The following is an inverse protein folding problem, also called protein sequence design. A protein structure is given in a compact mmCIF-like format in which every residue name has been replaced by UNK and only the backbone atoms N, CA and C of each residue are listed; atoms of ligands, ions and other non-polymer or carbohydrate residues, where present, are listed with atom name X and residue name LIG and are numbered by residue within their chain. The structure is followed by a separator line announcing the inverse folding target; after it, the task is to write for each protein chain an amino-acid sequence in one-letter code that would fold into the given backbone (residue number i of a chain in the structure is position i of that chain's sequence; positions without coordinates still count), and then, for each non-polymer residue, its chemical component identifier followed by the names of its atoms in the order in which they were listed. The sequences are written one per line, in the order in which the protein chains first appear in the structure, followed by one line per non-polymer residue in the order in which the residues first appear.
data_IF_894643525489
#
_entry.id   IF_894643525489
#
_cell.length_a   1.000
_cell.length_b   1.000
_cell.length_c   1.000
_cell.angle_alpha   90.00
_cell.angle_beta   90.00
_cell.angle_gamma   90.00
#
_symmetry.space_group_name_H-M   'P 1'
#
loop_
_entity.id
_entity.type
_entity.pdbx_description
1 polymer ?
#
# COMPACT_ATOMS: atom_id res chain seq x y z
N UNK A 1 -13.22 -25.43 -3.60
CA UNK A 1 -14.31 -25.44 -3.02
C UNK A 1 -14.53 -24.26 -2.71
N UNK A 2 -15.79 -24.14 -2.43
CA UNK A 2 -15.86 -22.79 -2.61
C UNK A 2 -16.56 -22.47 -1.17
N UNK A 3 -15.54 -21.65 -0.58
CA UNK A 3 -15.77 -21.25 0.92
C UNK A 3 -17.22 -19.77 1.43
N UNK A 4 -17.63 -19.96 1.88
CA UNK A 4 -18.71 -18.63 2.38
C UNK A 4 -18.11 -17.15 2.84
N UNK A 5 -18.54 -16.19 1.75
CA UNK A 5 -17.99 -15.20 2.08
C UNK A 5 -17.69 -14.27 2.94
N UNK A 6 -16.83 -13.46 3.31
CA UNK A 6 -16.66 -12.42 4.58
C UNK A 6 -17.22 -11.32 3.58
N UNK A 7 -18.17 -10.41 5.05
CA UNK A 7 -17.84 -10.17 6.48
C UNK A 7 -18.32 -11.53 7.21
N UNK A 8 -17.51 -12.08 7.92
CA UNK A 8 -18.48 -13.13 9.10
C UNK A 8 -18.98 -11.99 10.62
N UNK A 9 -19.43 -12.76 11.12
CA UNK A 9 -19.58 -12.17 12.32
C UNK A 9 -20.43 -13.00 13.47
N UNK A 10 -20.12 -12.61 14.74
CA UNK A 10 -20.36 -13.60 16.09
C UNK A 10 -22.25 -13.10 16.31
N UNK A 11 -22.64 -14.29 16.29
CA UNK A 11 -24.33 -14.20 17.21
C UNK A 11 -24.48 -15.40 18.23
N UNK A 12 -25.03 -14.57 18.76
CA UNK A 12 -25.95 -15.22 20.18
C UNK A 12 -26.98 -15.44 20.18
N UNK A 13 -27.25 -16.87 19.93
CA UNK A 13 -28.77 -17.23 20.48
C UNK A 13 -29.52 -16.73 21.75
N UNK A 14 -30.93 -17.30 22.05
CA UNK A 14 -31.57 -17.38 23.29
C UNK A 14 -31.65 -18.18 24.28
N UNK A 15 -31.04 -19.62 23.96
CA UNK A 15 -30.27 -20.29 24.57
C UNK A 15 -28.59 -20.28 25.01
N UNK A 16 -28.23 -18.99 24.10
CA UNK A 16 -26.57 -18.31 24.83
C UNK A 16 -25.48 -19.40 23.87
N UNK A 17 -26.45 -19.72 23.02
CA UNK A 17 -25.19 -20.64 21.87
C UNK A 17 -24.75 -19.70 21.15
N UNK A 18 -23.35 -19.90 20.34
CA UNK A 18 -22.79 -19.11 20.30
C UNK A 18 -22.38 -19.41 18.87
N UNK A 19 -22.38 -18.53 17.67
CA UNK A 19 -22.09 -19.04 16.45
C UNK A 19 -21.34 -18.05 15.55
N UNK A 20 -20.75 -18.28 14.50
CA UNK A 20 -20.05 -17.73 13.56
C UNK A 20 -21.11 -18.06 12.38
N UNK A 21 -21.44 -16.41 11.71
CA UNK A 21 -22.19 -16.63 10.83
C UNK A 21 -22.03 -15.63 9.35
N UNK A 22 -22.61 -15.34 8.35
CA UNK A 22 -22.47 -15.10 7.15
C UNK A 22 -23.11 -13.14 7.72
N UNK A 23 -22.30 -12.61 7.26
CA UNK A 23 -22.41 -10.95 7.96
C UNK A 23 -23.80 -10.47 7.00
N UNK A 24 -23.84 -10.92 5.62
CA UNK A 24 -24.73 -10.51 4.49
C UNK A 24 -25.90 -11.90 4.80
N UNK A 25 -25.41 -13.11 5.02
CA UNK A 25 -27.07 -13.65 5.02
C UNK A 25 -27.55 -13.62 5.90
N UNK A 26 -27.08 -13.57 7.00
CA UNK A 26 -27.23 -14.56 8.78
C UNK A 26 -27.21 -15.45 8.63
N UNK A 27 -26.88 -16.68 7.67
CA UNK A 27 -26.63 -18.35 7.76
C UNK A 27 -25.09 -18.56 8.72
N UNK A 28 -25.72 -19.38 9.43
CA UNK A 28 -24.66 -20.22 10.65
C UNK A 28 -23.92 -20.86 9.70
N UNK A 29 -22.71 -20.66 9.80
CA UNK A 29 -21.70 -21.03 9.47
C UNK A 29 -21.16 -22.40 10.40
N UNK A 30 -20.83 -21.77 11.42
CA UNK A 30 -20.17 -22.73 12.70
C UNK A 30 -20.88 -22.21 13.96
N UNK A 31 -20.84 -23.43 14.53
CA UNK A 31 -21.15 -23.00 16.00
C UNK A 31 -19.68 -23.39 17.23
N UNK A 32 -20.03 -22.31 17.99
CA UNK A 32 -18.61 -22.34 19.05
C UNK A 32 -18.92 -22.70 19.85
N UNK A 33 -18.71 -24.22 20.94
CA UNK A 33 -18.55 -24.59 21.96
C UNK A 33 -17.39 -24.41 22.54
N UNK A 34 -17.50 -24.56 24.18
CA UNK A 34 -16.28 -24.73 24.89
C UNK A 34 -17.00 -24.92 26.02
N UNK A 35 -16.05 -25.43 26.95
CA UNK A 35 -16.26 -25.71 28.82
C UNK A 35 -16.12 -24.63 29.29
N UNK A 36 -15.58 -23.56 29.06
CA UNK A 36 -15.89 -22.23 29.74
C UNK A 36 -16.86 -21.17 29.02
N UNK A 37 -17.71 -21.47 29.71
CA UNK A 37 -18.89 -20.10 29.23
C UNK A 37 -18.51 -18.82 29.14
N UNK A 38 -17.67 -18.22 29.33
CA UNK A 38 -16.97 -16.99 29.46
C UNK A 38 -16.16 -16.53 28.27
N UNK A 39 -15.38 -17.50 27.85
CA UNK A 39 -14.37 -17.50 26.73
C UNK A 39 -15.30 -17.47 25.31
N UNK A 40 -16.20 -18.24 25.37
CA UNK A 40 -16.73 -18.59 23.61
C UNK A 40 -17.45 -17.27 23.12
N UNK A 41 -17.48 -16.64 23.26
CA UNK A 41 -17.85 -15.47 22.37
C UNK A 41 -16.30 -14.62 21.98
N UNK A 42 -15.04 -14.45 23.45
CA UNK A 42 -14.12 -14.17 23.02
C UNK A 42 -13.41 -14.85 21.69
N UNK A 43 -13.50 -16.25 22.10
CA UNK A 43 -12.37 -17.34 20.57
C UNK A 43 -13.39 -17.02 19.67
N UNK A 44 -14.71 -16.72 19.44
CA UNK A 44 -15.62 -16.72 18.30
C UNK A 44 -15.29 -15.30 17.86
N UNK A 45 -15.49 -13.83 18.53
CA UNK A 45 -14.84 -12.99 17.75
C UNK A 45 -13.48 -12.85 17.41
N UNK A 46 -12.31 -13.84 18.38
CA UNK A 46 -10.57 -13.93 17.58
C UNK A 46 -11.05 -14.74 16.32
N UNK A 47 -11.89 -15.53 16.14
CA UNK A 47 -11.58 -16.53 14.71
C UNK A 47 -12.40 -15.64 13.51
N UNK A 48 -13.42 -14.88 14.04
CA UNK A 48 -13.99 -13.99 13.00
C UNK A 48 -12.86 -12.86 12.75
N UNK A 49 -12.34 -12.45 13.38
CA UNK A 49 -11.10 -11.60 12.90
C UNK A 49 -10.38 -12.20 12.48
N UNK A 50 -9.65 -13.03 12.53
CA UNK A 50 -8.95 -13.61 11.30
C UNK A 50 -8.86 -13.97 10.24
N UNK A 51 -10.06 -14.62 9.69
CA UNK A 51 -10.88 -15.34 8.83
C UNK A 51 -10.82 -13.68 8.04
N UNK A 52 -11.91 -12.82 8.95
CA UNK A 52 -12.22 -11.01 8.31
C UNK A 52 -10.38 -9.99 7.93
N UNK A 53 -9.71 -10.63 8.04
CA UNK A 53 -8.37 -10.79 8.17
C UNK A 53 -7.95 -11.15 6.59
N UNK A 54 -8.22 -11.98 6.54
CA UNK A 54 -7.52 -13.13 5.03
C UNK A 54 -8.74 -12.74 3.81
N UNK A 55 -9.31 -11.84 4.22
CA UNK A 55 -10.54 -11.24 2.97
C UNK A 55 -9.75 -11.06 1.80
N UNK A 56 -10.27 -11.75 0.49
CA UNK A 56 -9.44 -11.80 -0.46
C UNK A 56 -8.16 -12.36 -0.70
N UNK A 57 -7.32 -13.14 0.28
CA UNK A 57 -6.44 -14.14 -0.17
C UNK A 57 -7.33 -15.29 -0.53
N UNK A 58 -6.63 -16.16 -1.27
CA UNK A 58 -7.36 -17.50 -1.97
C UNK A 58 -7.02 -18.63 -1.11
N UNK A 59 -7.99 -19.19 -0.59
CA UNK A 59 -7.75 -20.44 0.24
C UNK A 59 -6.78 -21.43 0.60
N UNK A 60 -6.60 -21.80 -0.90
CA UNK A 60 -5.49 -22.71 -1.13
C UNK A 60 -4.11 -22.26 -1.56
N UNK A 61 -4.10 -20.82 -1.24
CA UNK A 61 -2.28 -20.49 -0.78
C UNK A 61 -2.30 -20.01 0.96
N UNK A 62 -3.21 -20.08 1.29
CA UNK A 62 -3.75 -19.95 3.07
C UNK A 62 -3.20 -21.32 3.01
N UNK A 63 -3.66 -22.18 2.75
CA UNK A 63 -3.36 -23.51 2.96
C UNK A 63 -1.88 -24.32 2.60
N UNK A 64 -1.40 -24.08 1.21
CA UNK A 64 -0.57 -24.59 1.06
C UNK A 64 1.24 -23.66 1.29
N UNK A 65 0.65 -22.48 1.65
CA UNK A 65 1.71 -21.78 1.75
C UNK A 65 1.96 -20.82 3.24
N UNK A 66 0.73 -21.11 4.19
CA UNK A 66 0.27 -20.25 5.32
C UNK A 66 0.39 -18.14 5.08
N UNK A 67 -0.64 -17.78 5.75
CA UNK A 67 -0.83 -16.39 5.79
C UNK A 67 1.04 -15.42 5.98
N UNK A 68 1.92 -15.99 6.66
CA UNK A 68 2.77 -15.40 6.06
C UNK A 68 3.67 -15.23 4.76
N UNK A 69 3.58 -16.50 4.09
CA UNK A 69 3.79 -16.27 2.58
C UNK A 69 2.30 -15.61 1.83
N UNK A 70 1.65 -16.17 1.88
CA UNK A 70 0.58 -14.85 1.31
C UNK A 70 1.03 -13.36 1.19
N UNK A 71 1.11 -13.44 2.48
CA UNK A 71 1.22 -11.67 2.82
C UNK A 71 2.72 -11.30 2.21
N UNK A 72 3.41 -11.85 2.65
CA UNK A 72 4.93 -11.50 2.91
C UNK A 72 5.46 -11.55 1.10
N UNK A 73 4.77 -12.73 0.71
CA UNK A 73 5.23 -12.41 -0.92
C UNK A 73 4.58 -11.21 -1.39
N UNK A 74 3.59 -10.62 -1.33
CA UNK A 74 2.96 -9.94 -1.94
C UNK A 74 3.80 -8.19 -1.07
N UNK A 75 4.19 -8.42 0.11
CA UNK A 75 4.78 -7.25 0.91
C UNK A 75 6.64 -7.45 0.43
N UNK A 76 7.49 -8.20 -0.04
CA UNK A 76 8.03 -8.29 -0.65
C UNK A 76 8.19 -8.04 -2.33
N UNK A 77 7.19 -7.84 -3.19
CA UNK A 77 6.57 -7.67 -4.20
C UNK A 77 6.77 -5.56 -4.50
N UNK A 78 5.46 -5.44 -3.15
CA UNK A 78 5.51 -4.22 -3.47
C UNK A 78 6.88 -3.12 -2.73
N UNK A 79 7.83 -3.98 -1.95
CA UNK A 79 9.41 -3.55 -1.28
C UNK A 79 10.11 -3.09 -2.49
N UNK A 80 10.18 -4.00 -3.45
CA UNK A 80 10.54 -4.44 -4.96
C UNK A 80 10.18 -3.55 -5.75
N UNK A 81 9.01 -3.42 -5.90
CA UNK A 81 8.52 -2.34 -6.74
C UNK A 81 8.97 -0.78 -6.38
N UNK A 82 8.60 -0.32 -4.92
CA UNK A 82 8.96 0.95 -4.42
C UNK A 82 10.84 0.82 -4.58
N UNK A 83 11.63 0.12 -4.29
CA UNK A 83 13.03 0.24 -4.80
C UNK A 83 13.32 0.65 -6.16
N UNK A 84 12.64 -0.26 -7.18
CA UNK A 84 12.86 -0.29 -8.41
C UNK A 84 12.36 1.09 -8.82
N UNK A 85 11.01 1.72 -8.30
CA UNK A 85 10.46 2.98 -8.48
C UNK A 85 11.24 4.04 -8.16
N UNK A 86 11.82 4.22 -6.79
CA UNK A 86 13.16 4.91 -5.92
C UNK A 86 14.30 5.18 -6.94
N UNK A 87 15.01 3.73 -7.16
CA UNK A 87 15.80 3.70 -8.17
C UNK A 87 15.83 4.33 -9.92
N UNK A 88 14.89 4.31 -10.25
CA UNK A 88 14.13 4.70 -11.75
C UNK A 88 13.96 6.63 -11.31
N UNK A 89 13.37 6.92 -10.13
CA UNK A 89 13.31 8.19 -10.18
C UNK A 89 14.52 8.88 -10.19
N UNK A 90 15.57 8.42 -8.82
CA UNK A 90 16.81 8.70 -8.70
C UNK A 90 17.77 8.89 -9.96
N UNK A 91 17.60 8.03 -10.69
CA UNK A 91 18.18 8.21 -12.01
C UNK A 91 17.75 9.50 -13.26
N UNK A 92 16.23 9.15 -13.48
CA UNK A 92 15.77 10.75 -14.04
C UNK A 92 16.32 12.12 -13.36
N UNK A 93 16.12 12.11 -12.04
CA UNK A 93 16.40 13.49 -11.41
C UNK A 93 17.86 13.55 -11.75
N UNK A 94 19.05 12.63 -11.22
CA UNK A 94 20.03 12.71 -11.97
C UNK A 94 20.20 12.71 -13.15
N UNK A 95 19.50 12.28 -14.32
CA UNK A 95 20.28 12.81 -15.80
C UNK A 95 19.13 14.14 -15.91
N UNK A 96 18.78 14.87 -15.54
CA UNK A 96 17.89 16.14 -15.48
C UNK A 96 18.78 16.98 -15.15
N UNK A 97 19.73 16.82 -14.03
CA UNK A 97 21.03 17.83 -13.16
C UNK A 97 21.44 17.50 -13.88
N UNK A 98 22.33 16.45 -14.17
CA UNK A 98 23.45 16.60 -15.07
C UNK A 98 23.14 17.53 -16.11
N UNK A 99 21.86 17.54 -17.28
CA UNK A 99 22.05 18.33 -18.23
C UNK A 99 21.58 19.38 -18.06
N UNK A 100 21.17 19.66 -16.85
CA UNK A 100 21.18 21.33 -16.45
C UNK A 100 22.28 21.93 -15.99
N UNK A 101 23.62 21.02 -15.36
CA UNK A 101 25.04 21.36 -15.64
C UNK A 101 25.48 21.35 -16.58
N UNK A 102 25.50 20.78 -17.80
CA UNK A 102 25.95 20.70 -19.08
C UNK A 102 24.87 21.60 -20.00
N UNK A 103 23.79 23.11 -19.65
CA UNK A 103 23.58 23.42 -20.86
C UNK A 103 23.26 24.84 -19.44
N UNK A 104 22.56 25.53 -20.39
CA UNK A 104 22.41 26.79 -19.54
C UNK A 104 20.95 27.07 -19.67
N UNK A 105 19.63 26.39 -20.10
CA UNK A 105 18.76 26.72 -19.56
C UNK A 105 17.88 26.22 -21.20
N UNK A 106 16.86 26.33 -21.20
CA UNK A 106 15.89 26.39 -22.60
C UNK A 106 15.76 27.30 -23.30
N UNK A 107 15.99 27.20 -24.67
CA UNK A 107 16.24 28.38 -25.88
C UNK A 107 14.81 28.05 -26.54
N UNK A 108 14.37 28.93 -26.24
CA UNK A 108 12.12 28.97 -27.12
C UNK A 108 11.45 28.45 -26.27
N UNK A 109 11.47 28.52 -24.90
CA UNK A 109 10.47 27.60 -24.19
C UNK A 109 9.44 29.24 -24.03
N UNK A 110 9.67 30.35 -23.62
CA UNK A 110 8.89 30.99 -23.69
C UNK A 110 9.48 32.42 -24.17
N UNK A 111 8.44 33.53 -24.56
CA UNK A 111 8.60 35.04 -25.27
C UNK A 111 9.63 34.42 -26.83
N UNK A 112 9.21 34.01 -27.85
CA UNK A 112 9.59 34.40 -29.30
C UNK A 112 10.83 33.97 -29.51
N UNK A 113 12.07 32.95 -28.22
CA UNK A 113 13.24 32.66 -28.60
C UNK A 113 14.22 33.01 -27.30
N UNK A 114 13.60 34.17 -26.54
CA UNK A 114 14.11 34.00 -24.93
C UNK A 114 14.54 33.12 -24.79
N UNK A 115 15.89 33.08 -23.88
CA UNK A 115 16.65 31.74 -23.05
C UNK A 115 15.82 31.45 -22.06
N UNK A 116 15.78 30.82 -21.50
CA UNK A 116 14.89 30.39 -20.53
C UNK A 116 16.29 29.66 -19.21
N UNK A 117 16.95 30.41 -18.46
CA UNK A 117 18.01 29.72 -17.66
C UNK A 117 17.26 28.89 -16.70
N UNK A 118 17.82 27.74 -16.58
CA UNK A 118 17.47 26.64 -15.51
C UNK A 118 17.34 27.17 -14.10
N UNK A 119 17.85 28.13 -13.70
CA UNK A 119 17.37 28.93 -12.25
C UNK A 119 16.32 29.64 -12.39
N UNK A 120 15.66 30.11 -13.64
CA UNK A 120 14.19 30.58 -13.52
C UNK A 120 13.15 29.34 -13.73
N UNK A 121 13.26 28.16 -13.89
CA UNK A 121 12.29 26.62 -14.09
C UNK A 121 12.22 26.42 -12.72
N UNK A 122 13.17 26.36 -11.99
CA UNK A 122 13.36 25.27 -10.69
C UNK A 122 12.94 26.33 -9.39
N UNK A 123 12.66 25.98 -8.47
CA UNK A 123 12.64 26.66 -6.94
C UNK A 123 12.74 27.21 -6.65
N UNK A 124 11.40 28.74 -6.64
CA UNK A 124 12.57 30.38 -6.45
C UNK A 124 12.42 31.11 -7.51
N UNK A 125 12.41 30.59 -8.65
CA UNK A 125 12.65 30.86 -10.16
C UNK A 125 11.02 31.71 -11.03
N UNK A 126 11.33 32.52 -12.15
CA UNK A 126 10.30 33.00 -12.27
C UNK A 126 9.27 32.20 -12.52
N UNK A 127 9.70 31.09 -13.18
CA UNK A 127 8.84 30.08 -14.20
C UNK A 127 8.99 28.48 -13.39
N UNK A 128 8.80 28.73 -11.85
CA UNK A 128 9.35 27.68 -11.67
C UNK A 128 8.25 26.48 -11.50
N UNK A 129 6.84 27.01 -11.80
CA UNK A 129 5.74 25.82 -12.15
C UNK A 129 6.15 24.54 -13.15
N UNK A 130 7.47 25.08 -14.16
CA UNK A 130 7.84 23.87 -14.88
C UNK A 130 8.06 22.79 -14.03
N UNK A 131 9.61 23.21 -13.48
CA UNK A 131 10.26 22.12 -12.85
C UNK A 131 10.39 22.08 -11.18
N UNK A 132 9.76 23.23 -10.63
CA UNK A 132 9.01 22.52 -9.49
C UNK A 132 9.26 21.57 -8.41
N UNK A 133 8.71 20.16 -9.70
CA UNK A 133 8.49 18.88 -9.26
C UNK A 133 9.82 18.27 -9.25
N UNK A 134 10.95 18.34 -9.93
CA UNK A 134 12.22 18.28 -9.85
C UNK A 134 12.66 18.14 -8.03
N UNK A 135 12.71 19.32 -8.32
CA UNK A 135 13.26 19.93 -6.48
C UNK A 135 12.37 19.31 -4.95
N UNK A 136 10.79 19.10 -5.64
CA UNK A 136 10.18 18.00 -4.63
C UNK A 136 10.60 16.67 -4.83
N UNK A 137 10.72 16.52 -5.95
CA UNK A 137 11.12 14.96 -5.84
C UNK A 137 12.40 14.79 -5.29
N UNK A 138 13.42 15.44 -5.30
CA UNK A 138 14.85 15.63 -4.76
C UNK A 138 14.75 15.24 -3.51
N UNK A 139 14.12 16.40 -2.72
CA UNK A 139 13.67 16.05 -1.50
C UNK A 139 13.14 15.02 -0.84
N UNK A 140 11.90 14.53 -1.55
CA UNK A 140 11.58 13.12 -1.14
C UNK A 140 12.26 11.66 -1.26
N UNK A 141 12.92 11.94 -2.65
CA UNK A 141 13.99 10.70 -2.12
C UNK A 141 14.83 11.03 -1.36
N UNK A 142 15.51 12.13 -0.65
CA UNK A 142 16.72 12.59 0.30
C UNK A 142 16.29 12.16 1.35
N UNK A 143 14.72 12.13 1.52
CA UNK A 143 14.08 12.05 3.32
C UNK A 143 13.29 10.43 3.12
N UNK A 144 13.04 9.50 2.10
CA UNK A 144 12.97 8.32 1.63
C UNK A 144 14.14 7.23 2.44
N UNK A 145 15.94 7.83 1.23
CA UNK A 145 16.87 7.10 1.77
C UNK A 145 17.55 7.12 3.06
N UNK A 146 17.04 8.52 3.69
CA UNK A 146 17.46 8.75 5.34
C UNK A 146 16.56 8.03 6.24
N UNK A 147 15.18 7.74 5.80
CA UNK A 147 14.78 6.99 6.64
C UNK A 147 15.00 5.06 6.69
N UNK A 148 15.10 4.60 5.21
CA UNK A 148 15.66 3.34 4.96
C UNK A 148 17.45 3.03 5.42
N UNK A 149 18.29 3.84 5.87
CA UNK A 149 19.05 3.87 6.64
C UNK A 149 19.24 3.20 8.06
#
# INVERSE_FOLDING_TARGET
MKHTSEPWGVYQDASGDVFVSSAETSFHIAEIGTEDEESVIADARRIVACVNACRGLPTDELEQKGIISAVGTELLELDKQSAELLAALEKLTGDITALMDESLGVYGLHKNGDPAPWGELVAGGRYEEWLLSISNAEELIAKLKAGAA
#
